data_IF_495121920489
#
_entry.id   IF_495121920489
#
_cell.length_a   1.000
_cell.length_b   1.000
_cell.length_c   1.000
_cell.angle_alpha   90.00
_cell.angle_beta   90.00
_cell.angle_gamma   90.00
#
_symmetry.space_group_name_H-M   'P 1'
#
loop_
_entity.id
_entity.type
_entity.pdbx_description
1 polymer ?
#
# COMPACT_ATOMS: atom_id res chain seq x y z
N UNK A 1 55.51 86.10 20.93
CA UNK A 1 54.68 86.09 22.09
C UNK A 1 52.83 86.35 22.31
N UNK A 2 52.64 85.68 22.11
CA UNK A 2 51.25 84.87 23.08
C UNK A 2 50.91 83.84 23.55
N UNK A 3 50.05 83.87 24.41
CA UNK A 3 49.79 83.06 25.97
C UNK A 3 48.82 82.53 25.77
N UNK A 4 48.91 80.68 25.90
CA UNK A 4 47.98 80.00 25.87
C UNK A 4 47.06 79.64 26.86
N UNK A 5 45.76 79.61 26.40
CA UNK A 5 45.32 78.91 27.37
C UNK A 5 44.35 77.49 27.54
N UNK A 6 45.03 76.81 28.50
CA UNK A 6 44.06 75.74 28.55
C UNK A 6 42.78 76.18 28.67
N UNK A 7 42.32 74.72 27.87
CA UNK A 7 40.69 75.06 28.15
C UNK A 7 40.41 73.42 28.82
N UNK A 8 39.65 73.29 29.98
CA UNK A 8 39.62 71.61 30.66
C UNK A 8 38.32 71.24 30.14
N UNK A 9 38.11 70.12 29.39
CA UNK A 9 36.88 69.41 28.73
C UNK A 9 36.97 68.37 30.22
N UNK A 10 35.77 68.54 30.83
CA UNK A 10 35.08 67.23 31.20
C UNK A 10 34.40 66.66 30.51
N UNK A 11 35.03 65.28 30.54
CA UNK A 11 34.33 64.19 29.92
C UNK A 11 33.07 63.29 30.95
N UNK A 12 32.06 63.23 30.06
CA UNK A 12 31.06 62.75 30.95
C UNK A 12 31.13 61.86 30.45
N UNK A 13 31.15 60.44 31.50
CA UNK A 13 30.64 59.41 31.04
C UNK A 13 29.21 58.63 31.16
N UNK A 14 29.00 58.18 29.89
CA UNK A 14 27.59 57.60 29.69
C UNK A 14 27.88 56.04 30.03
N UNK A 15 27.33 55.67 31.03
CA UNK A 15 27.10 54.57 30.85
C UNK A 15 25.91 53.56 30.29
N UNK A 16 26.68 53.10 29.06
CA UNK A 16 25.49 52.57 28.49
C UNK A 16 25.11 51.05 28.95
N UNK A 17 24.06 50.46 29.19
CA UNK A 17 23.47 49.35 29.74
C UNK A 17 22.95 48.35 28.49
N UNK A 18 23.93 47.84 28.34
CA UNK A 18 23.52 46.91 27.59
C UNK A 18 22.56 45.96 28.18
N UNK A 19 21.26 46.22 27.64
CA UNK A 19 20.02 45.31 27.53
C UNK A 19 20.14 43.64 26.96
N UNK A 20 20.61 42.63 27.36
CA UNK A 20 21.02 41.71 26.70
C UNK A 20 19.38 40.88 26.58
N UNK A 21 18.50 41.13 25.40
CA UNK A 21 17.27 39.99 25.16
C UNK A 21 17.79 38.89 24.91
N UNK A 22 18.05 38.06 25.86
CA UNK A 22 17.67 36.56 25.86
C UNK A 22 17.07 36.04 24.62
N UNK A 23 17.13 36.12 23.48
CA UNK A 23 16.32 35.61 22.33
C UNK A 23 16.20 33.95 22.94
N UNK A 24 15.23 33.57 23.46
CA UNK A 24 14.34 32.43 24.06
C UNK A 24 14.42 31.79 22.45
N UNK A 25 15.12 31.44 21.99
CA UNK A 25 15.15 29.73 20.59
C UNK A 25 13.93 28.86 21.43
N UNK A 26 13.00 29.22 21.50
CA UNK A 26 11.46 27.91 22.00
C UNK A 26 12.44 26.56 21.07
N UNK A 27 13.03 25.90 21.78
CA UNK A 27 12.50 24.63 21.34
C UNK A 27 11.43 24.06 20.91
N UNK A 28 10.93 24.05 20.20
CA UNK A 28 10.13 23.35 19.02
C UNK A 28 10.04 21.95 20.15
N UNK A 29 9.43 21.66 20.98
CA UNK A 29 9.27 20.64 21.96
C UNK A 29 9.07 19.14 21.18
N UNK A 30 9.96 18.30 19.88
CA UNK A 30 9.84 17.48 19.35
C UNK A 30 8.61 16.77 20.09
N UNK A 31 7.33 16.71 19.63
CA UNK A 31 6.02 16.24 20.33
C UNK A 31 6.46 14.37 20.49
N UNK A 32 6.52 14.01 21.49
CA UNK A 32 7.02 12.82 21.79
C UNK A 32 5.59 11.59 20.80
N UNK A 33 6.45 10.49 20.23
CA UNK A 33 5.36 10.00 19.27
C UNK A 33 4.82 8.88 19.93
N UNK A 34 3.29 9.08 19.75
CA UNK A 34 2.51 8.35 20.58
C UNK A 34 3.12 6.70 20.80
N UNK A 35 2.99 6.55 21.94
CA UNK A 35 3.02 5.12 21.99
C UNK A 35 2.17 3.93 21.33
N UNK A 36 2.51 2.60 20.86
CA UNK A 36 1.03 1.78 20.40
C UNK A 36 -0.04 1.37 21.85
N UNK A 37 -0.71 1.87 21.64
CA UNK A 37 -1.76 0.73 22.53
C UNK A 37 -1.96 -0.47 22.65
N UNK A 38 -1.23 -1.07 22.97
CA UNK A 38 -1.28 -2.55 23.19
C UNK A 38 -2.73 -3.50 23.52
N UNK A 39 -3.55 -2.36 24.20
CA UNK A 39 -4.92 -2.97 24.67
C UNK A 39 -5.74 -2.80 23.54
N UNK A 40 -5.71 -1.77 22.90
CA UNK A 40 -6.54 -1.34 21.52
C UNK A 40 -5.83 -2.37 20.45
N UNK A 41 -4.69 -2.54 19.59
CA UNK A 41 -4.28 -3.15 19.19
C UNK A 41 -5.09 -4.97 19.33
N UNK A 42 -4.49 -5.38 20.70
CA UNK A 42 -5.03 -7.10 20.98
C UNK A 42 -6.41 -6.88 20.66
N UNK A 43 -7.23 -5.82 21.47
CA UNK A 43 -8.72 -6.28 20.97
C UNK A 43 -9.31 -6.08 19.50
N UNK A 44 -8.46 -4.89 18.96
CA UNK A 44 -8.88 -5.32 17.44
C UNK A 44 -8.32 -6.35 16.96
N UNK A 45 -7.52 -6.89 16.95
CA UNK A 45 -6.96 -8.36 16.56
C UNK A 45 -8.12 -9.87 16.94
N UNK A 46 -8.51 -9.35 18.17
CA UNK A 46 -9.39 -10.40 18.61
C UNK A 46 -10.73 -10.50 17.94
N UNK A 47 -10.90 -8.79 17.69
CA UNK A 47 -12.39 -8.74 16.34
C UNK A 47 -12.16 -9.35 15.33
N UNK A 48 -11.04 -9.14 14.67
CA UNK A 48 -10.44 -9.93 13.11
C UNK A 48 -10.90 -11.68 13.60
N UNK A 49 -10.07 -12.05 14.15
CA UNK A 49 -10.49 -13.66 14.62
C UNK A 49 -11.95 -14.10 14.99
N UNK A 50 -12.51 -13.25 16.13
CA UNK A 50 -14.39 -13.15 16.06
C UNK A 50 -14.88 -12.67 14.71
N UNK A 51 -14.57 -11.88 14.01
CA UNK A 51 -15.41 -12.26 12.53
C UNK A 51 -14.98 -13.09 11.71
N UNK A 52 -14.23 -14.34 12.12
CA UNK A 52 -14.07 -15.71 11.58
C UNK A 52 -12.56 -16.24 10.61
N UNK A 53 -11.70 -14.87 10.91
CA UNK A 53 -10.35 -15.55 10.64
C UNK A 53 -9.55 -16.25 11.77
N UNK A 54 -9.45 -17.34 10.93
CA UNK A 54 -8.38 -18.11 12.15
C UNK A 54 -7.33 -18.38 12.76
N UNK A 55 -6.58 -16.62 12.25
CA UNK A 55 -5.86 -15.46 13.12
C UNK A 55 -5.62 -14.60 12.39
N UNK A 56 -4.51 -14.00 13.24
CA UNK A 56 -4.44 -11.92 12.77
C UNK A 56 -3.13 -12.28 13.90
N UNK A 57 -2.46 -10.66 12.93
CA UNK A 57 -1.44 -10.23 13.87
C UNK A 57 -0.83 -8.88 13.49
N UNK A 58 -0.43 -8.10 14.30
CA UNK A 58 -0.03 -6.72 14.09
C UNK A 58 1.54 -6.76 14.45
N UNK A 59 2.65 -6.18 13.27
CA UNK A 59 3.97 -5.90 13.23
C UNK A 59 3.92 -4.36 12.98
N UNK A 60 4.47 -3.49 14.65
CA UNK A 60 5.16 -2.36 14.45
C UNK A 60 6.66 -2.25 14.96
N UNK A 61 7.34 -1.36 13.83
CA UNK A 61 8.34 -1.02 14.09
C UNK A 61 8.76 0.46 13.83
N UNK A 62 9.33 1.06 14.60
CA UNK A 62 9.43 2.39 14.67
C UNK A 62 11.46 2.60 14.86
N UNK A 63 11.47 2.82 14.17
CA UNK A 63 13.26 2.85 13.46
C UNK A 63 13.87 4.15 14.49
N UNK A 64 13.23 4.90 14.95
CA UNK A 64 13.34 5.82 15.83
C UNK A 64 13.72 5.88 16.96
N UNK A 65 12.83 4.76 17.66
CA UNK A 65 12.72 4.56 18.74
C UNK A 65 12.40 3.16 18.60
N UNK A 66 13.16 2.36 19.09
CA UNK A 66 13.30 0.53 19.08
C UNK A 66 12.05 0.12 20.05
N UNK A 67 12.01 0.58 21.43
CA UNK A 67 11.64 0.41 22.66
C UNK A 67 10.12 0.41 22.09
N UNK A 68 9.27 0.91 20.73
CA UNK A 68 8.22 1.01 20.95
C UNK A 68 7.79 0.14 19.31
N UNK A 69 8.95 -0.88 19.31
CA UNK A 69 8.43 -2.09 18.35
C UNK A 69 7.39 -2.70 19.33
N UNK A 70 6.35 -3.10 18.32
CA UNK A 70 5.49 -4.52 19.22
C UNK A 70 5.37 -5.61 17.76
N UNK A 71 5.00 -6.57 18.21
CA UNK A 71 5.23 -7.71 17.40
C UNK A 71 3.69 -8.89 18.56
N UNK A 72 1.98 -8.30 17.94
CA UNK A 72 1.07 -9.01 18.44
C UNK A 72 0.45 -10.12 17.59
N UNK A 73 0.37 -11.35 17.83
CA UNK A 73 -0.40 -12.10 16.92
C UNK A 73 -1.35 -13.17 18.12
N UNK A 74 -2.66 -13.34 17.28
CA UNK A 74 -3.82 -14.28 17.92
C UNK A 74 -4.36 -15.34 17.21
N UNK A 75 -4.50 -16.38 17.47
CA UNK A 75 -5.53 -17.49 16.42
C UNK A 75 -4.13 -18.32 16.23
N UNK A 76 -4.55 -18.62 14.98
CA UNK A 76 -3.95 -19.72 14.07
C UNK A 76 -2.92 -19.78 12.94
N UNK A 77 -2.24 -19.93 12.58
CA UNK A 77 -1.30 -20.25 11.50
C UNK A 77 -2.29 -21.23 10.14
N UNK A 78 -2.73 -21.93 11.17
CA UNK A 78 -3.06 -23.46 10.20
C UNK A 78 -4.04 -24.01 11.29
N UNK A 79 -5.13 -24.15 10.43
CA UNK A 79 -6.26 -24.70 11.47
C UNK A 79 -6.11 -26.55 12.00
N UNK A 80 -4.69 -26.64 11.99
CA UNK A 80 -4.12 -27.81 12.93
C UNK A 80 -4.12 -27.80 14.62
N UNK A 81 -4.14 -26.41 14.64
CA UNK A 81 -3.71 -26.04 16.04
C UNK A 81 -2.37 -24.81 16.06
N UNK A 82 -1.30 -25.05 15.02
CA UNK A 82 -0.27 -23.93 14.95
C UNK A 82 -0.54 -22.98 15.26
N UNK A 83 0.08 -22.09 16.33
CA UNK A 83 -0.04 -20.67 16.58
C UNK A 83 0.14 -19.78 15.29
N UNK A 84 -0.79 -18.41 15.08
CA UNK A 84 -0.21 -17.61 14.53
C UNK A 84 1.17 -16.98 14.85
N UNK A 85 1.77 -17.10 13.64
CA UNK A 85 3.39 -16.02 13.60
C UNK A 85 3.67 -14.60 12.79
N UNK A 86 4.14 -13.79 13.50
CA UNK A 86 4.57 -12.67 12.55
C UNK A 86 5.57 -12.83 11.73
N UNK A 87 6.34 -13.85 11.59
CA UNK A 87 7.51 -14.16 11.17
C UNK A 87 7.52 -14.97 10.24
N UNK A 88 6.72 -15.37 9.60
CA UNK A 88 6.23 -16.30 7.97
C UNK A 88 5.97 -15.41 6.95
N UNK A 89 5.80 -16.27 6.05
CA UNK A 89 5.66 -15.56 4.76
C UNK A 89 4.20 -15.92 4.40
N UNK A 90 3.35 -14.50 3.85
CA UNK A 90 1.85 -14.26 3.23
C UNK A 90 1.67 -13.92 1.49
N UNK A 91 1.09 -14.32 1.07
CA UNK A 91 0.43 -13.45 -0.22
C UNK A 91 -0.32 -12.22 0.34
N UNK A 92 0.85 -11.33 -0.19
CA UNK A 92 0.30 -9.94 0.30
C UNK A 92 -0.68 -8.78 -0.46
N UNK A 93 -0.96 -9.84 -1.69
CA UNK A 93 -2.45 -9.34 -2.28
C UNK A 93 -1.88 -7.86 -3.21
N UNK A 94 -2.58 -7.05 -3.03
CA UNK A 94 -2.32 -5.42 -3.93
C UNK A 94 -1.84 -4.60 -3.18
N UNK A 95 -1.34 -5.06 -1.58
CA UNK A 95 0.59 -4.24 -1.87
C UNK A 95 1.48 -4.29 -2.58
N UNK A 96 1.34 -5.39 -3.80
CA UNK A 96 2.22 -5.38 -4.81
C UNK A 96 1.96 -4.35 -5.66
N UNK A 97 1.36 -3.83 -5.68
CA UNK A 97 1.05 -2.53 -6.14
C UNK A 97 2.06 -1.59 -6.12
N UNK A 98 2.32 -1.33 -4.73
CA UNK A 98 3.74 -0.51 -4.64
C UNK A 98 4.96 -0.84 -5.15
N UNK A 99 5.51 -2.26 -5.11
CA UNK A 99 6.82 -2.43 -6.13
C UNK A 99 5.84 -2.51 -7.39
N UNK A 100 5.03 -2.58 -7.66
CA UNK A 100 5.23 -2.28 -9.55
C UNK A 100 5.17 -0.77 -9.74
N UNK A 101 4.60 -0.12 -8.96
CA UNK A 101 4.34 1.45 -9.11
C UNK A 101 5.97 1.92 -8.88
N UNK A 102 6.86 1.33 -8.07
CA UNK A 102 8.53 1.79 -7.81
C UNK A 102 9.59 1.09 -8.78
N UNK A 103 9.06 0.09 -9.70
CA UNK A 103 9.70 -0.49 -10.69
C UNK A 103 9.34 0.60 -12.38
N UNK A 104 8.10 1.03 -11.87
CA UNK A 104 7.36 1.91 -13.20
C UNK A 104 8.29 3.34 -12.78
N UNK A 105 8.56 3.81 -11.97
CA UNK A 105 8.59 5.11 -11.36
C UNK A 105 10.17 5.42 -11.84
N UNK A 106 11.05 4.13 -11.31
CA UNK A 106 12.22 4.25 -11.82
C UNK A 106 12.81 3.73 -13.16
N UNK A 107 11.79 3.59 -14.02
CA UNK A 107 11.68 3.49 -15.55
C UNK A 107 11.86 4.67 -16.24
N UNK A 108 10.80 5.56 -15.42
CA UNK A 108 10.75 6.96 -15.92
C UNK A 108 11.36 7.96 -15.63
N UNK A 109 11.96 7.67 -14.45
CA UNK A 109 13.37 8.17 -13.82
C UNK A 109 14.94 8.11 -15.07
N UNK A 110 14.71 7.49 -15.27
CA UNK A 110 15.68 6.85 -16.53
C UNK A 110 15.57 7.40 -18.01
N UNK A 111 14.24 7.53 -17.86
CA UNK A 111 13.77 8.41 -19.53
C UNK A 111 13.23 7.01 -20.39
N UNK A 112 12.85 6.09 -20.30
CA UNK A 112 12.84 4.56 -20.32
C UNK A 112 10.81 4.92 -20.73
N UNK A 113 10.49 5.54 -19.65
CA UNK A 113 9.09 5.76 -19.65
C UNK A 113 8.61 7.10 -19.72
N UNK A 114 7.89 7.64 -19.98
CA UNK A 114 7.01 9.02 -20.26
C UNK A 114 5.77 9.06 -19.62
N UNK A 115 5.29 8.99 -17.71
CA UNK A 115 4.40 8.95 -17.44
C UNK A 115 3.25 9.61 -17.78
N UNK A 116 3.21 10.45 -18.80
CA UNK A 116 1.94 11.53 -19.08
C UNK A 116 1.92 11.38 -20.80
N UNK A 117 2.90 10.34 -20.92
CA UNK A 117 2.81 10.16 -23.08
C UNK A 117 1.73 8.86 -22.40
N UNK A 118 0.88 8.56 -24.15
CA UNK A 118 -0.09 7.46 -23.99
C UNK A 118 0.50 5.79 -24.22
N UNK A 119 0.07 4.94 -23.15
CA UNK A 119 1.25 3.96 -22.36
C UNK A 119 1.22 3.11 -23.22
N UNK A 120 0.47 3.06 -25.20
CA UNK A 120 0.34 1.88 -25.80
C UNK A 120 1.96 2.08 -26.58
N UNK A 121 2.37 3.39 -26.96
CA UNK A 121 3.90 3.73 -27.12
C UNK A 121 5.19 3.34 -26.43
N UNK A 122 4.78 2.31 -25.10
CA UNK A 122 5.49 1.71 -24.56
C UNK A 122 4.89 0.18 -24.25
N UNK A 123 4.18 -0.87 -25.31
CA UNK A 123 3.11 -1.83 -25.11
C UNK A 123 3.47 -2.35 -26.55
N UNK A 124 3.82 -3.74 -26.72
CA UNK A 124 3.38 -4.71 -27.79
C UNK A 124 2.13 -4.11 -28.67
N UNK A 125 2.45 -4.21 -29.76
CA UNK A 125 1.54 -3.50 -30.93
C UNK A 125 0.31 -4.26 -30.48
N UNK A 126 -1.42 -3.95 -30.64
CA UNK A 126 -2.36 -4.08 -30.30
C UNK A 126 -2.47 -4.62 -29.07
N UNK A 127 -2.21 -4.33 -27.96
CA UNK A 127 -2.09 -4.55 -26.15
C UNK A 127 -3.26 -3.36 -26.31
N UNK A 128 -3.75 -2.31 -26.33
CA UNK A 128 -4.39 -1.04 -26.15
C UNK A 128 -5.10 -0.79 -27.40
N UNK A 129 -6.23 -0.58 -27.76
CA UNK A 129 -7.06 0.16 -28.95
C UNK A 129 -6.30 1.35 -29.71
N UNK A 130 -6.13 1.35 -30.49
CA UNK A 130 -5.18 2.66 -31.32
C UNK A 130 -5.50 4.00 -30.71
N UNK A 131 -6.70 4.46 -30.39
CA UNK A 131 -7.84 5.66 -29.64
C UNK A 131 -7.92 5.63 -28.12
N UNK A 132 -6.96 5.02 -27.69
CA UNK A 132 -7.00 4.77 -25.84
C UNK A 132 -5.69 5.94 -25.34
N UNK A 133 -5.89 6.49 -25.05
CA UNK A 133 -5.09 8.04 -24.63
C UNK A 133 -5.00 7.70 -23.03
N UNK A 134 -4.87 6.37 -22.35
CA UNK A 134 -4.37 6.12 -21.55
C UNK A 134 -3.21 6.27 -20.69
N UNK A 135 -2.59 7.10 -20.12
CA UNK A 135 -0.84 7.15 -19.19
C UNK A 135 -0.88 6.34 -18.35
N UNK A 136 0.70 6.21 -18.11
CA UNK A 136 0.93 5.44 -17.08
C UNK A 136 0.36 6.18 -15.88
N UNK A 137 0.84 7.34 -15.86
CA UNK A 137 0.03 8.08 -14.55
C UNK A 137 -1.40 7.82 -13.92
N UNK A 138 -1.92 7.76 -15.09
CA UNK A 138 -3.12 7.66 -14.56
C UNK A 138 -3.89 6.18 -14.12
N UNK A 139 -3.07 5.22 -14.92
CA UNK A 139 -3.60 3.90 -14.24
C UNK A 139 -3.01 3.57 -12.92
N UNK A 140 -1.55 4.25 -12.37
CA UNK A 140 -0.75 4.61 -11.53
C UNK A 140 -1.84 5.10 -9.82
N UNK A 141 -2.60 5.79 -10.49
CA UNK A 141 -3.72 6.42 -9.76
C UNK A 141 -4.85 5.67 -9.72
N UNK A 142 -5.20 4.87 -10.37
CA UNK A 142 -6.76 4.72 -10.81
C UNK A 142 -7.35 5.47 -11.50
N UNK A 143 -7.50 6.20 -12.45
CA UNK A 143 -8.27 6.87 -12.93
C UNK A 143 -7.58 6.87 -14.53
N UNK A 144 -7.70 5.94 -15.18
CA UNK A 144 -7.39 5.64 -16.14
C UNK A 144 -8.87 5.27 -17.23
N UNK A 145 -9.92 5.10 -16.88
CA UNK A 145 -11.06 4.17 -17.19
C UNK A 145 -11.44 3.09 -17.52
N UNK A 146 -9.93 2.27 -16.97
CA UNK A 146 -9.95 0.48 -17.28
C UNK A 146 -10.96 -0.23 -16.55
N UNK A 147 -11.63 -0.92 -17.10
CA UNK A 147 -12.74 -1.72 -16.63
C UNK A 147 -11.51 -2.97 -15.69
N UNK A 148 -12.16 -3.52 -14.90
CA UNK A 148 -11.47 -4.22 -13.95
C UNK A 148 -11.40 -5.71 -14.15
N UNK A 149 -10.59 -6.49 -14.39
CA UNK A 149 -10.71 -7.58 -15.74
C UNK A 149 -10.63 -8.76 -14.40
N UNK A 150 -10.87 -8.76 -13.25
CA UNK A 150 -10.66 -9.32 -11.71
C UNK A 150 -12.71 -9.50 -11.61
N UNK A 151 -13.59 -8.60 -12.19
CA UNK A 151 -14.88 -8.69 -12.08
C UNK A 151 -15.60 -9.88 -12.95
N UNK A 152 -14.71 -10.01 -14.16
CA UNK A 152 -14.79 -11.34 -15.17
C UNK A 152 -14.73 -12.53 -14.01
N UNK A 153 -13.63 -12.71 -13.34
CA UNK A 153 -13.12 -13.93 -12.54
C UNK A 153 -13.81 -14.43 -11.78
N UNK A 154 -14.33 -13.25 -10.88
CA UNK A 154 -14.87 -13.55 -9.41
C UNK A 154 -16.34 -13.24 -9.28
N UNK A 155 -16.93 -11.99 -10.11
CA UNK A 155 -17.84 -11.26 -10.23
C UNK A 155 -19.51 -11.73 -10.99
N UNK A 156 -18.83 -12.94 -11.71
CA UNK A 156 -19.93 -13.16 -13.03
C UNK A 156 -21.27 -14.02 -12.15
N UNK A 157 -22.01 -12.87 -12.01
CA UNK A 157 -23.35 -12.88 -11.91
C UNK A 157 -24.20 -14.41 -11.37
N UNK A 158 -23.86 -13.95 -10.10
CA UNK A 158 -24.45 -14.67 -9.11
C UNK A 158 -23.68 -15.87 -8.89
N UNK A 159 -22.77 -16.58 -9.19
CA UNK A 159 -21.82 -17.33 -8.56
C UNK A 159 -20.92 -17.54 -7.70
N UNK A 160 -20.79 -18.15 -6.67
CA UNK A 160 -20.41 -17.87 -5.45
C UNK A 160 -18.64 -17.87 -5.63
N UNK A 161 -18.21 -17.00 -4.86
CA UNK A 161 -16.87 -16.61 -4.37
C UNK A 161 -15.83 -17.92 -4.48
N UNK A 162 -16.42 -19.15 -3.68
CA UNK A 162 -15.47 -20.48 -3.80
C UNK A 162 -15.86 -21.06 -5.07
N UNK A 163 -16.70 -21.06 -5.25
CA UNK A 163 -17.26 -21.48 -6.61
C UNK A 163 -16.32 -21.27 -8.00
N UNK A 164 -16.08 -19.79 -7.86
CA UNK A 164 -15.42 -19.10 -8.82
C UNK A 164 -13.86 -19.39 -8.43
N UNK A 165 -13.57 -19.54 -7.70
CA UNK A 165 -11.96 -19.73 -7.27
C UNK A 165 -11.53 -20.96 -7.42
N UNK A 166 -12.34 -22.27 -7.27
CA UNK A 166 -11.85 -23.63 -7.21
C UNK A 166 -12.11 -23.86 -8.97
N UNK A 167 -12.90 -23.37 -9.68
CA UNK A 167 -13.17 -23.13 -10.99
C UNK A 167 -12.15 -22.66 -12.16
N UNK A 168 -11.56 -21.30 -11.64
CA UNK A 168 -11.33 -20.70 -12.36
C UNK A 168 -9.67 -19.87 -12.24
N UNK A 169 -9.39 -20.24 -10.72
CA UNK A 169 -8.10 -19.34 -9.82
C UNK A 169 -7.16 -20.09 -9.61
N UNK A 170 -7.29 -21.17 -8.61
CA UNK A 170 -7.15 -22.24 -7.96
C UNK A 170 -5.41 -22.84 -8.84
N UNK A 171 -6.41 -22.68 -10.16
CA UNK A 171 -5.34 -24.09 -11.14
C UNK A 171 -4.86 -23.25 -12.20
N UNK A 172 -5.94 -22.21 -12.79
CA UNK A 172 -5.90 -21.37 -14.02
C UNK A 172 -4.74 -20.75 -14.24
N UNK A 173 -3.84 -20.86 -15.17
CA UNK A 173 -2.96 -19.95 -15.55
C UNK A 173 -3.14 -18.99 -16.60
N UNK A 174 -3.44 -17.62 -16.57
CA UNK A 174 -3.72 -16.40 -16.89
C UNK A 174 -2.22 -15.85 -18.29
N UNK A 175 -2.30 -15.73 -19.17
CA UNK A 175 -1.64 -14.84 -19.27
C UNK A 175 -1.85 -13.57 -19.23
N UNK A 176 -0.38 -12.29 -19.07
CA UNK A 176 -1.40 -11.44 -18.89
C UNK A 176 -1.69 -10.23 -19.42
N UNK A 177 -1.37 -10.73 -21.21
CA UNK A 177 -2.11 -10.19 -22.10
C UNK A 177 -3.50 -10.49 -21.96
N UNK A 178 -4.07 -12.00 -21.68
CA UNK A 178 -5.34 -11.81 -21.48
C UNK A 178 -6.11 -11.66 -20.59
N UNK A 179 -5.66 -11.25 -20.10
CA UNK A 179 -6.17 -9.87 -18.88
C UNK A 179 -6.35 -8.66 -19.40
N UNK A 180 -5.94 -8.21 -20.00
CA UNK A 180 -5.46 -6.77 -20.61
C UNK A 180 -6.82 -7.36 -21.51
N UNK A 181 -7.00 -8.25 -22.26
CA UNK A 181 -8.16 -8.62 -23.34
C UNK A 181 -9.61 -8.59 -22.59
N UNK A 182 -9.98 -8.98 -21.43
CA UNK A 182 -11.48 -9.02 -20.75
C UNK A 182 -11.18 -7.49 -21.06
N UNK A 183 -10.53 -6.83 -20.18
CA UNK A 183 -10.48 -5.57 -19.81
C UNK A 183 -11.18 -4.24 -21.16
N UNK A 184 -10.42 -4.73 -21.84
CA UNK A 184 -10.73 -4.07 -23.26
C UNK A 184 -11.83 -4.24 -23.97
N UNK A 185 -12.24 -5.36 -23.73
CA UNK A 185 -13.73 -6.15 -24.05
C UNK A 185 -14.51 -4.97 -23.77
N UNK A 186 -14.67 -4.47 -22.49
CA UNK A 186 -15.53 -3.96 -21.60
C UNK A 186 -15.49 -2.06 -22.05
N UNK A 187 -14.58 -1.81 -22.79
CA UNK A 187 -14.36 -0.45 -23.31
C UNK A 187 -13.51 0.07 -22.03
N UNK A 188 -13.26 1.60 -22.39
CA UNK A 188 -13.09 2.57 -21.17
C UNK A 188 -14.77 2.43 -20.40
N UNK A 189 -14.55 2.71 -19.68
CA UNK A 189 -15.90 3.44 -17.82
C UNK A 189 -16.45 4.79 -18.03
N UNK A 190 -14.97 5.26 -18.20
CA UNK A 190 -15.07 6.90 -18.46
C UNK A 190 -13.90 7.42 -19.26
N UNK A 191 -14.06 9.16 -19.16
CA UNK A 191 -12.68 9.81 -19.79
C UNK A 191 -11.76 9.48 -19.11
N UNK A 192 -10.18 8.91 -19.87
CA UNK A 192 -9.32 8.89 -18.76
C UNK A 192 -8.75 10.09 -17.81
N UNK A 193 -8.58 10.32 -16.64
CA UNK A 193 -8.28 11.49 -16.02
C UNK A 193 -9.60 12.30 -14.95
N UNK A 194 -10.88 11.55 -15.53
CA UNK A 194 -12.02 12.44 -15.08
C UNK A 194 -12.72 11.55 -13.91
N UNK A 195 -12.69 10.22 -13.14
CA UNK A 195 -12.82 9.74 -12.25
C UNK A 195 -11.74 8.80 -11.72
N UNK A 196 -12.14 8.31 -9.77
CA UNK A 196 -11.50 7.47 -9.62
C UNK A 196 -12.09 6.17 -9.67
N UNK A 197 -11.50 5.07 -10.12
CA UNK A 197 -12.22 3.66 -10.17
C UNK A 197 -10.88 2.60 -10.27
N UNK A 198 -10.92 1.95 -9.10
CA UNK A 198 -9.79 0.80 -8.73
C UNK A 198 -9.99 -0.58 -9.88
N UNK A 199 -8.72 -0.71 -10.59
CA UNK A 199 -8.69 -1.12 -11.66
C UNK A 199 -7.32 -2.45 -11.14
N UNK A 200 -7.41 -3.40 -11.56
CA UNK A 200 -6.23 -4.48 -11.29
C UNK A 200 -5.57 -4.56 -12.94
N UNK A 201 -6.40 -4.67 -13.76
CA UNK A 201 -6.17 -4.30 -15.16
C UNK A 201 -4.68 -3.15 -15.33
N UNK A 202 -5.03 -2.24 -14.78
CA UNK A 202 -4.09 -0.98 -14.73
C UNK A 202 -3.08 -1.20 -14.38
N UNK A 203 -2.56 -2.29 -13.14
CA UNK A 203 -0.84 -2.30 -12.98
C UNK A 203 -0.58 -3.95 -13.78
N UNK A 204 -1.49 -4.83 -14.21
CA UNK A 204 -1.11 -5.56 -15.27
C UNK A 204 -0.30 -4.75 -16.47
N UNK A 205 -1.36 -3.88 -16.77
CA UNK A 205 -0.71 -2.87 -18.31
C UNK A 205 0.86 -2.27 -18.48
N UNK A 206 1.38 -1.73 -16.92
CA UNK A 206 2.24 -0.62 -16.28
C UNK A 206 3.35 -2.09 -16.44
N UNK A 207 3.06 -3.14 -15.88
CA UNK A 207 3.90 -4.47 -15.49
C UNK A 207 4.29 -4.66 -17.22
N UNK A 208 3.42 -4.98 -17.60
CA UNK A 208 3.64 -5.21 -19.32
C UNK A 208 4.46 -3.96 -20.29
N UNK A 209 4.34 -2.96 -19.45
CA UNK A 209 5.24 -2.01 -20.38
C UNK A 209 6.84 -2.01 -20.06
N UNK A 210 6.73 -2.34 -18.53
CA UNK A 210 8.03 -2.19 -18.20
C UNK A 210 8.74 -3.17 -18.47
N UNK A 211 8.14 -4.60 -18.94
CA UNK A 211 8.84 -6.23 -19.60
C UNK A 211 9.16 -5.38 -20.88
N UNK A 212 8.03 -4.81 -21.67
CA UNK A 212 8.55 -3.87 -23.17
C UNK A 212 9.88 -3.80 -23.56
N UNK A 213 9.93 -2.31 -22.62
CA UNK A 213 10.85 -1.28 -23.21
C UNK A 213 12.00 -1.59 -22.34
N UNK A 214 12.16 -2.67 -21.35
CA UNK A 214 13.47 -3.31 -20.72
C UNK A 214 13.69 -4.87 -21.65
N UNK A 215 13.08 -5.49 -22.56
CA UNK A 215 13.00 -6.96 -22.39
C UNK A 215 13.68 -7.70 -21.53
N UNK A 216 12.84 -7.29 -19.88
CA UNK A 216 12.92 -8.37 -19.19
C UNK A 216 11.67 -8.92 -18.47
N UNK A 217 11.86 -10.37 -17.70
CA UNK A 217 10.48 -10.45 -17.08
C UNK A 217 10.36 -9.58 -15.82
N UNK A 218 8.82 -9.55 -15.45
CA UNK A 218 8.75 -8.67 -14.36
C UNK A 218 9.36 -9.17 -13.05
N UNK A 219 9.59 -10.53 -12.76
CA UNK A 219 10.19 -11.33 -11.84
C UNK A 219 11.54 -10.50 -11.52
N UNK A 220 11.95 -10.48 -12.23
CA UNK A 220 13.48 -10.29 -12.66
C UNK A 220 13.96 -8.57 -12.41
N UNK A 221 12.97 -7.60 -12.96
CA UNK A 221 12.73 -6.01 -12.58
C UNK A 221 12.25 -5.83 -11.25
N UNK A 222 11.98 -6.73 -10.51
CA UNK A 222 11.40 -6.95 -8.91
C UNK A 222 12.61 -7.15 -8.21
N UNK A 223 13.13 -8.44 -8.86
CA UNK A 223 14.49 -8.72 -7.51
C UNK A 223 15.70 -7.92 -7.61
N UNK A 224 15.97 -6.96 -8.91
CA UNK A 224 16.96 -6.58 -9.21
C UNK A 224 16.48 -5.09 -8.70
N UNK A 225 15.75 -4.67 -9.13
CA UNK A 225 15.48 -3.29 -8.71
C UNK A 225 14.93 -3.09 -7.58
N UNK A 226 14.33 -3.97 -6.48
CA UNK A 226 13.67 -3.86 -5.06
C UNK A 226 14.33 -5.33 -4.09
N UNK A 227 13.93 -6.56 -4.51
CA UNK A 227 14.26 -7.04 -3.38
C UNK A 227 15.86 -7.30 -2.89
N UNK A 228 16.22 -7.83 -3.90
CA UNK A 228 18.27 -7.26 -4.11
C UNK A 228 18.64 -6.73 -3.35
N UNK A 229 18.26 -5.27 -3.85
CA UNK A 229 19.15 -4.26 -3.06
C UNK A 229 18.84 -3.96 -1.53
N UNK A 230 17.58 -4.48 -1.52
CA UNK A 230 17.13 -4.28 0.10
C UNK A 230 16.92 -5.61 0.78
N UNK A 231 17.50 -6.47 0.49
CA UNK A 231 17.81 -7.63 0.89
C UNK A 231 16.31 -8.66 1.62
N UNK A 232 15.36 -8.16 0.81
CA UNK A 232 13.86 -8.75 1.39
C UNK A 232 13.87 -10.97 1.17
N UNK A 233 14.80 -11.15 1.45
CA UNK A 233 14.68 -12.60 0.90
C UNK A 233 13.62 -13.35 1.40
N UNK A 234 12.69 -12.92 1.69
CA UNK A 234 10.87 -13.64 2.05
C UNK A 234 9.93 -12.72 0.93
N UNK A 235 10.90 -11.96 0.42
CA UNK A 235 9.95 -11.78 -0.70
C UNK A 235 10.39 -11.67 -2.03
N UNK A 236 9.32 -12.66 -2.86
CA UNK A 236 9.24 -13.18 -3.98
C UNK A 236 7.85 -13.17 -5.39
N UNK A 237 7.82 -13.41 -6.14
CA UNK A 237 7.23 -13.32 -7.31
C UNK A 237 7.24 -14.90 -8.09
N UNK A 238 6.36 -15.67 -7.86
CA UNK A 238 6.27 -16.74 -8.06
C UNK A 238 5.38 -17.41 -9.23
N UNK A 239 4.69 -16.63 -9.89
CA UNK A 239 3.93 -16.82 -10.39
C UNK A 239 4.54 -17.46 -11.74
N UNK A 240 4.24 -18.74 -12.28
CA UNK A 240 2.75 -19.75 -12.24
C UNK A 240 2.91 -20.26 -10.72
N UNK A 241 3.93 -20.89 -10.39
CA UNK A 241 3.73 -21.42 -9.14
C UNK A 241 3.18 -21.32 -8.39
N UNK A 242 2.46 -22.23 -7.44
CA UNK A 242 1.19 -22.49 -6.26
C UNK A 242 1.63 -22.22 -5.43
N UNK A 243 2.41 -22.73 -4.67
CA UNK A 243 3.05 -22.93 -3.50
C UNK A 243 4.31 -21.63 -3.23
N UNK A 244 3.76 -21.42 -1.63
CA UNK A 244 4.51 -20.47 -1.20
C UNK A 244 5.88 -21.22 -0.55
N UNK A 245 6.97 -20.88 -1.29
CA UNK A 245 8.57 -21.52 -0.57
C UNK A 245 8.63 -21.13 0.72
N UNK A 246 9.06 -22.24 1.61
CA UNK A 246 9.08 -22.15 3.39
C UNK A 246 8.06 -21.77 4.05
N UNK A 247 8.62 -21.49 5.02
CA UNK A 247 7.82 -20.87 6.39
C UNK A 247 6.80 -20.26 5.96
N UNK A 248 5.31 -20.35 6.00
CA UNK A 248 4.51 -19.95 5.63
C UNK A 248 3.13 -19.86 6.13
N UNK A 249 1.99 -19.08 6.19
CA UNK A 249 0.79 -19.23 6.98
C UNK A 249 0.24 -19.49 5.60
N UNK A 250 -1.12 -20.63 6.56
CA UNK A 250 -1.99 -20.87 5.58
C UNK A 250 -3.12 -19.99 5.53
N UNK A 251 -3.65 -19.72 4.18
CA UNK A 251 -4.32 -19.06 3.78
C UNK A 251 -6.00 -19.55 3.51
N UNK A 252 -6.97 -18.52 4.37
CA UNK A 252 -8.63 -19.61 4.19
C UNK A 252 -9.53 -18.79 3.65
N UNK A 253 -10.41 -19.18 2.53
CA UNK A 253 -11.24 -18.40 1.87
C UNK A 253 -12.67 -18.56 3.07
N UNK A 254 -13.10 -17.64 3.29
CA UNK A 254 -14.33 -17.70 3.73
C UNK A 254 -15.34 -18.57 3.15
N UNK A 255 -16.19 -19.43 2.99
CA UNK A 255 -17.04 -20.14 2.10
C UNK A 255 -18.64 -19.02 2.25
N UNK A 256 -18.86 -19.44 0.79
CA UNK A 256 -19.75 -18.80 0.59
C UNK A 256 -21.42 -19.08 1.53
N UNK A 257 -21.29 -20.35 1.56
CA UNK A 257 -21.84 -21.24 2.55
C UNK A 257 -21.47 -21.49 3.82
N UNK A 258 -21.81 -20.67 5.07
CA UNK A 258 -21.53 -20.46 6.35
C UNK A 258 -21.51 -21.75 6.59
N UNK A 259 -22.32 -22.47 6.54
CA UNK A 259 -22.24 -24.41 7.04
C UNK A 259 -21.12 -25.08 6.61
N UNK A 260 -20.35 -24.35 5.38
CA UNK A 260 -19.35 -25.76 4.89
C UNK A 260 -17.99 -24.56 5.92
N UNK A 261 -17.39 -25.28 5.80
CA UNK A 261 -15.61 -25.32 6.37
C UNK A 261 -14.89 -24.08 5.91
N UNK A 262 -13.96 -23.23 5.71
CA UNK A 262 -13.18 -22.46 5.22
C UNK A 262 -12.68 -23.37 4.55
N UNK A 263 -12.14 -22.71 3.20
CA UNK A 263 -11.58 -23.59 1.82
C UNK A 263 -9.78 -23.02 2.30
N UNK A 264 -9.16 -23.78 2.45
CA UNK A 264 -7.99 -23.16 2.14
C UNK A 264 -7.65 -23.12 0.71
N UNK A 265 -7.20 -22.01 0.86
CA UNK A 265 -6.70 -21.65 -0.58
C UNK A 265 -5.09 -21.07 -0.60
N UNK A 266 -4.22 -21.49 0.05
CA UNK A 266 -3.06 -21.27 -0.23
C UNK A 266 -2.60 -21.80 -1.41
N UNK A 267 -2.41 -22.62 -2.13
CA UNK A 267 -2.20 -23.11 -3.19
C UNK A 267 -2.76 -22.56 -4.43
N UNK A 268 -2.52 -21.72 -4.92
CA UNK A 268 -3.04 -20.74 -6.39
C UNK A 268 -1.66 -20.39 -7.10
N UNK A 269 -2.39 -20.27 -8.46
CA UNK A 269 -1.40 -19.81 -9.79
C UNK A 269 -0.97 -17.94 -8.87
N UNK A 270 -1.91 -17.54 -8.61
CA UNK A 270 -2.13 -16.03 -8.52
C UNK A 270 -1.81 -15.48 -10.30
N UNK A 271 -1.23 -15.98 -11.06
CA UNK A 271 -1.71 -15.47 -12.41
C UNK A 271 -2.60 -14.46 -12.77
N UNK A 272 -4.21 -14.65 -12.45
CA UNK A 272 -5.37 -14.08 -12.37
C UNK A 272 -4.93 -12.60 -12.13
N UNK A 273 -4.01 -12.02 -11.07
CA UNK A 273 -4.06 -10.85 -10.54
C UNK A 273 -2.62 -10.42 -10.89
N UNK A 274 -1.58 -11.48 -11.26
CA UNK A 274 0.27 -10.97 -11.30
C UNK A 274 0.16 -9.92 -10.64
N UNK A 275 0.99 -9.03 -11.90
CA UNK A 275 1.93 -7.78 -11.04
C UNK A 275 1.20 -6.71 -10.31
N UNK A 276 -0.49 -6.64 -10.28
CA UNK A 276 -1.39 -6.54 -9.13
C UNK A 276 -1.24 -6.94 -7.79
N UNK A 277 -1.12 -8.32 -7.64
CA UNK A 277 -1.26 -8.68 -6.27
C UNK A 277 -0.88 -10.18 -5.88
N UNK A 278 0.38 -10.30 -6.93
CA UNK A 278 0.60 -11.96 -6.46
C UNK A 278 2.45 -12.34 -6.09
N UNK A 279 2.33 -10.59 -5.34
CA UNK A 279 3.66 -11.38 -4.19
C UNK A 279 3.47 -11.80 -3.40
N UNK A 280 4.30 -12.55 -3.14
CA UNK A 280 4.59 -13.50 -1.64
C UNK A 280 5.52 -12.77 -0.84
N UNK A 281 5.36 -12.03 0.45
CA UNK A 281 6.49 -11.42 1.49
C UNK A 281 6.34 -11.72 2.88
N UNK A 282 7.05 -10.93 4.09
CA UNK A 282 6.90 -11.52 5.40
C UNK A 282 6.89 -9.86 5.71
N UNK A 283 6.18 -9.42 7.23
CA UNK A 283 5.90 -8.52 7.77
C UNK A 283 7.08 -7.71 7.84
N UNK A 284 8.51 -8.14 8.02
CA UNK A 284 9.82 -7.80 7.95
C UNK A 284 10.07 -7.27 6.89
N UNK A 285 10.06 -8.14 5.63
CA UNK A 285 10.30 -7.53 4.70
C UNK A 285 8.91 -6.29 4.17
N UNK A 286 8.14 -6.20 4.41
CA UNK A 286 7.02 -5.19 4.16
C UNK A 286 7.65 -4.06 4.64
N UNK A 287 8.24 -4.39 6.14
CA UNK A 287 8.40 -3.40 7.09
C UNK A 287 10.12 -2.29 6.32
N UNK A 288 10.82 -3.07 6.05
CA UNK A 288 12.29 -2.50 4.90
C UNK A 288 11.69 -1.93 3.59
N UNK A 289 10.63 -2.88 3.11
CA UNK A 289 10.36 -1.67 2.03
C UNK A 289 9.93 -0.70 2.08
N UNK A 290 8.93 -0.44 3.33
CA UNK A 290 8.01 0.82 3.35
C UNK A 290 8.83 2.17 3.80
N UNK A 291 9.75 1.47 4.94
CA UNK A 291 11.15 2.31 5.55
C UNK A 291 12.27 2.84 4.05
N UNK A 292 12.50 1.70 3.45
CA UNK A 292 13.18 2.39 1.82
C UNK A 292 12.12 3.69 1.41
N UNK A 293 10.89 2.63 0.75
CA UNK A 293 10.08 3.75 -0.37
C UNK A 293 9.93 5.09 0.19
N UNK A 294 9.36 5.80 1.79
CA UNK A 294 9.12 6.73 1.96
C UNK A 294 10.20 7.39 2.66
N UNK A 295 11.53 7.30 2.67
CA UNK A 295 12.94 7.33 2.55
C UNK A 295 13.47 8.58 1.41
N UNK A 296 12.79 7.85 0.25
CA UNK A 296 12.59 8.60 -1.30
C UNK A 296 14.41 8.45 -1.34
N UNK A 297 15.00 9.38 -1.96
CA UNK A 297 16.54 9.26 -2.46
C UNK A 297 17.33 8.40 -1.65
N UNK A 298 17.43 9.02 -0.10
CA UNK A 298 17.75 8.38 1.24
C UNK A 298 17.67 6.68 1.39
N UNK A 299 16.50 6.26 0.75
CA UNK A 299 16.08 4.45 0.56
C UNK A 299 16.72 3.96 -1.06
N UNK A 300 16.96 4.86 -2.08
CA UNK A 300 17.46 3.79 -2.68
C UNK A 300 16.55 3.12 -3.71
N UNK A 301 15.50 3.54 -3.50
CA UNK A 301 14.10 2.87 -4.21
C UNK A 301 13.67 4.08 -5.55
N UNK A 302 13.75 5.26 -5.22
CA UNK A 302 12.95 6.24 -5.77
C UNK A 302 13.60 8.22 -5.58
N UNK A 303 13.35 8.72 -6.52
CA UNK A 303 14.13 9.95 -5.84
C UNK A 303 12.69 10.56 -5.62
N UNK A 304 13.44 12.03 -4.48
CA UNK A 304 12.57 12.28 -3.45
C UNK A 304 11.81 12.91 -4.13
N UNK A 305 11.83 13.81 -5.76
CA UNK A 305 10.66 14.01 -6.84
C UNK A 305 9.84 12.66 -7.10
N UNK A 306 10.11 11.70 -7.25
CA UNK A 306 9.03 10.53 -7.71
C UNK A 306 8.35 10.16 -6.68
N UNK A 307 9.07 10.02 -5.22
CA UNK A 307 8.12 10.40 -3.95
C UNK A 307 7.13 11.02 -3.91
N UNK A 308 7.58 12.50 -4.10
CA UNK A 308 6.72 13.82 -3.92
C UNK A 308 5.54 13.19 -4.97
N UNK A 309 5.76 12.73 -5.83
CA UNK A 309 4.37 12.42 -6.82
C UNK A 309 3.63 11.04 -6.90
N UNK A 310 4.70 10.20 -5.81
CA UNK A 310 3.93 9.35 -5.34
C UNK A 310 2.66 9.66 -4.47
N UNK A 311 3.19 10.29 -3.06
CA UNK A 311 2.20 10.64 -2.13
C UNK A 311 1.32 12.12 -2.26
N UNK A 312 1.31 12.22 -3.39
CA UNK A 312 0.57 13.45 -3.96
C UNK A 312 -0.77 12.85 -3.97
N UNK A 313 -1.28 12.28 -2.76
CA UNK A 313 -3.06 11.54 -2.99
C UNK A 313 -4.13 12.93 -3.70
N UNK A 314 -4.86 11.82 -4.52
CA UNK A 314 -6.15 12.43 -5.32
C UNK A 314 -7.25 12.02 -4.45
N UNK A 315 -8.30 12.52 -4.39
CA UNK A 315 -9.45 12.12 -3.79
C UNK A 315 -10.00 10.90 -4.31
N UNK A 316 -10.15 9.69 -3.40
CA UNK A 316 -11.12 8.46 -4.42
C UNK A 316 -12.42 8.32 -3.88
N UNK A 317 -13.16 9.77 -3.38
CA UNK A 317 -14.61 9.29 -3.33
C UNK A 317 -15.01 9.14 -1.84
N UNK A 318 -13.97 8.41 -1.04
CA UNK A 318 -14.01 7.96 0.31
C UNK A 318 -13.06 8.79 1.23
N UNK A 319 -14.41 9.17 2.44
CA UNK A 319 -13.02 10.44 3.41
C UNK A 319 -12.43 9.87 4.01
N UNK A 320 -11.34 10.68 4.09
CA UNK A 320 -10.16 10.82 4.55
C UNK A 320 -9.01 9.15 3.93
N UNK A 321 -9.69 9.19 2.49
CA UNK A 321 -8.57 8.12 1.73
C UNK A 321 -8.29 8.60 0.23
N UNK A 322 -6.77 8.71 0.46
CA UNK A 322 -6.79 9.27 -1.07
C UNK A 322 -5.59 8.19 -1.77
N UNK A 323 -5.45 8.50 -3.19
CA UNK A 323 -4.82 7.55 -3.87
C UNK A 323 -3.53 8.12 -4.91
N UNK A 324 -2.19 8.04 -4.76
CA UNK A 324 -1.53 8.71 -5.66
C UNK A 324 -0.74 7.52 -6.51
N UNK A 325 0.44 7.44 -6.71
CA UNK A 325 1.29 6.50 -7.85
C UNK A 325 1.16 5.39 -7.10
N UNK A 326 0.71 4.50 -6.85
CA UNK A 326 0.35 3.10 -6.18
C UNK A 326 0.44 3.13 -4.88
N UNK A 327 0.32 4.28 -3.92
CA UNK A 327 -0.06 4.64 -2.84
C UNK A 327 -1.26 4.97 -2.34
N UNK A 328 -1.88 4.07 -1.30
CA UNK A 328 -2.76 5.02 -0.46
C UNK A 328 -2.54 5.81 0.41
N UNK A 329 -3.11 6.82 0.55
CA UNK A 329 -2.81 7.73 2.00
C UNK A 329 -4.12 8.03 2.81
N UNK A 330 -3.85 7.32 4.34
CA UNK A 330 -5.52 7.09 5.03
C UNK A 330 -5.16 8.22 6.04
N UNK A 331 -6.33 9.03 6.57
CA UNK A 331 -6.21 10.46 7.05
C UNK A 331 -6.25 9.41 8.55
N UNK A 332 -5.62 9.63 9.82
CA UNK A 332 -5.98 8.58 11.37
C UNK A 332 -6.05 9.91 12.18
N UNK A 333 -6.72 9.99 12.83
CA UNK A 333 -6.91 11.08 14.27
C UNK A 333 -5.33 11.33 14.87
N UNK A 334 -4.42 10.91 14.82
CA UNK A 334 -3.07 11.77 14.90
C UNK A 334 -2.40 12.39 13.78
N UNK A 335 -2.67 12.00 12.31
CA UNK A 335 -1.97 12.47 11.30
C UNK A 335 -2.37 11.35 9.86
N UNK A 336 -1.09 11.56 8.93
CA UNK A 336 -1.82 10.59 7.58
C UNK A 336 -0.57 9.54 7.77
N UNK A 337 -0.55 8.92 7.31
CA UNK A 337 -0.16 7.51 6.82
C UNK A 337 -0.05 6.65 5.36
N UNK A 338 1.22 6.41 4.68
CA UNK A 338 0.86 6.45 3.74
C UNK A 338 1.53 4.60 3.43
N UNK A 339 1.02 3.69 2.17
CA UNK A 339 1.04 2.06 1.86
C UNK A 339 -0.11 1.67 1.45
N UNK A 340 -0.77 0.52 1.40
CA UNK A 340 -1.63 -0.11 0.86
C UNK A 340 -1.94 -1.28 2.06
N UNK A 341 -3.36 -1.40 1.25
CA UNK A 341 -3.96 -2.82 1.91
C UNK A 341 -3.83 -3.72 0.66
N UNK A 342 -3.93 -5.14 1.28
CA UNK A 342 -3.89 -6.20 0.24
C UNK A 342 -4.73 -7.20 0.62
N UNK A 343 -5.91 -7.88 -0.63
CA UNK A 343 -6.18 -8.96 -0.13
C UNK A 343 -6.20 -10.09 -1.91
N UNK A 344 -5.89 -10.98 -1.04
CA UNK A 344 -6.02 -12.21 -2.39
C UNK A 344 -6.86 -13.38 -2.00
N UNK A 345 -7.24 -14.53 -2.47
CA UNK A 345 -7.54 -15.34 -1.72
C UNK A 345 -6.96 -16.11 -0.83
N UNK A 346 -7.49 -15.81 0.76
CA UNK A 346 -7.23 -16.70 1.77
C UNK A 346 -6.23 -15.49 2.49
N UNK A 347 -6.11 -14.15 2.02
CA UNK A 347 -5.33 -13.74 2.74
C UNK A 347 -5.85 -11.74 2.76
N UNK A 348 -5.48 -11.59 3.80
CA UNK A 348 -5.92 -10.37 3.91
C UNK A 348 -4.92 -9.31 4.65
N UNK A 349 -4.11 -8.47 4.38
CA UNK A 349 -3.56 -7.25 5.08
C UNK A 349 -3.31 -5.93 5.08
N UNK A 350 -3.13 -4.75 5.77
CA UNK A 350 -2.66 -3.53 5.62
C UNK A 350 -1.01 -3.34 6.10
N UNK A 351 -0.39 -2.50 4.95
CA UNK A 351 1.00 -2.21 5.39
C UNK A 351 1.21 -0.48 5.18
N UNK A 352 1.32 0.06 6.27
CA UNK A 352 1.46 1.52 6.21
C UNK A 352 2.24 1.64 6.76
N UNK A 353 2.71 3.41 6.59
CA UNK A 353 4.10 3.65 7.39
C UNK A 353 3.60 5.45 7.49
N UNK A 354 4.61 5.88 8.54
CA UNK A 354 4.90 7.42 8.48
C UNK A 354 5.35 7.90 7.47
N UNK A 355 4.69 9.13 6.95
CA UNK A 355 5.60 9.98 6.03
C UNK A 355 6.78 9.76 5.19
N UNK A 356 7.56 10.09 6.62
CA UNK A 356 9.20 9.56 6.10
C UNK A 356 9.52 8.23 6.58
N UNK A 357 8.52 6.83 6.79
CA UNK A 357 8.93 5.86 6.73
C UNK A 357 9.39 5.22 8.33
N UNK A 358 9.42 6.36 9.59
CA UNK A 358 10.08 5.91 9.96
C UNK A 358 9.54 5.11 11.45
N UNK A 359 8.11 5.10 11.00
CA UNK A 359 6.92 3.76 11.76
C UNK A 359 6.37 3.13 11.11
N UNK A 360 6.21 1.85 10.61
CA UNK A 360 5.82 0.81 10.08
C UNK A 360 4.67 0.01 10.71
N UNK A 361 3.60 -0.25 9.71
CA UNK A 361 2.89 -0.93 10.60
C UNK A 361 2.41 -2.05 9.76
N UNK A 362 2.49 -3.76 9.88
CA UNK A 362 2.06 -4.50 9.02
C UNK A 362 0.74 -5.29 9.55
N UNK A 363 -0.36 -5.36 9.26
CA UNK A 363 -1.19 -6.21 9.51
C UNK A 363 -1.86 -6.89 8.68
N UNK A 364 -2.08 -8.53 9.42
CA UNK A 364 -2.17 -9.78 8.41
C UNK A 364 -3.32 -10.30 9.11
N UNK A 365 -4.28 -11.39 8.45
CA UNK A 365 -5.23 -12.27 8.80
C UNK A 365 -5.17 -13.30 7.99
N UNK A 366 -5.03 -14.62 8.10
CA UNK A 366 -5.47 -15.97 7.07
C UNK A 366 -6.60 -15.96 6.30
N UNK A 367 -7.53 -14.85 6.15
CA UNK A 367 -8.63 -15.43 5.98
C UNK A 367 -9.25 -14.03 4.83
N UNK A 368 -9.59 -14.30 3.16
CA UNK A 368 -10.39 -13.33 2.35
C UNK A 368 -11.95 -14.00 2.24
N UNK A 369 -12.69 -13.09 1.54
CA UNK A 369 -14.07 -13.23 1.37
C UNK A 369 -14.89 -12.72 2.62
N UNK A 370 -14.30 -11.81 2.86
CA UNK A 370 -14.87 -11.48 4.24
C UNK A 370 -14.60 -9.72 4.94
N UNK A 371 -15.58 -9.08 4.85
CA UNK A 371 -15.75 -7.53 4.72
C UNK A 371 -15.56 -7.28 6.48
N UNK A 372 -15.68 -7.91 7.41
CA UNK A 372 -16.03 -7.88 8.78
C UNK A 372 -14.34 -7.96 8.89
N UNK A 373 -13.38 -8.99 8.79
CA UNK A 373 -12.10 -9.17 8.86
C UNK A 373 -11.24 -7.62 7.66
N UNK A 374 -11.70 -7.80 6.69
CA UNK A 374 -11.15 -6.54 6.46
C UNK A 374 -11.37 -4.83 7.05
N UNK A 375 -12.61 -4.36 7.93
CA UNK A 375 -12.66 -3.82 8.43
C UNK A 375 -11.75 -3.76 10.22
N UNK A 376 -12.31 -4.99 10.76
CA UNK A 376 -10.87 -5.25 11.47
C UNK A 376 -10.11 -4.74 11.49
N UNK A 377 -9.19 -5.27 10.28
CA UNK A 377 -7.55 -5.02 9.60
C UNK A 377 -7.06 -3.23 9.78
N UNK A 378 -8.05 -2.58 9.50
CA UNK A 378 -8.21 -1.38 9.59
C UNK A 378 -8.49 -0.52 10.82
N UNK A 379 -9.11 -1.10 11.72
CA UNK A 379 -8.94 -0.37 12.82
C UNK A 379 -7.90 -0.92 13.62
N UNK A 380 -7.36 -1.75 13.38
CA UNK A 380 -5.71 -1.94 14.29
C UNK A 380 -4.63 -0.69 13.99
N UNK A 381 -5.02 0.19 12.95
CA UNK A 381 -4.24 1.38 12.34
C UNK A 381 -4.41 2.45 13.44
N UNK A 382 -5.21 2.93 14.03
CA UNK A 382 -5.24 3.42 15.19
C UNK A 382 -4.59 4.01 16.25
N UNK A 383 -4.62 2.10 16.77
CA UNK A 383 -4.18 2.19 18.38
C UNK A 383 -2.51 1.83 17.69
N UNK A 384 -2.09 1.43 16.31
CA UNK A 384 -0.39 1.17 15.95
C UNK A 384 0.18 2.75 15.87
N UNK A 385 -0.11 3.64 15.32
CA UNK A 385 -0.36 4.58 15.23
C UNK A 385 -0.81 5.81 16.18
N UNK A 386 -1.70 5.83 16.48
CA UNK A 386 -2.16 6.94 17.28
C UNK A 386 -1.97 7.01 18.90
N UNK A 387 -1.60 5.55 19.27
CA UNK A 387 -1.88 5.37 20.71
C UNK A 387 -3.39 5.53 20.81
N UNK A 388 -3.26 5.34 22.42
CA UNK A 388 -4.70 4.92 23.53
C UNK A 388 -5.48 6.83 23.21
N UNK A 389 -4.53 8.03 22.89
CA UNK A 389 -4.79 9.20 23.54
C UNK A 389 -5.93 9.90 22.88
N UNK A 390 -6.67 9.26 21.93
CA UNK A 390 -7.85 9.41 21.01
C UNK A 390 -8.92 8.37 20.81
N UNK A 391 -10.12 8.35 21.94
CA UNK A 391 -11.34 7.45 21.68
C UNK A 391 -11.71 7.88 21.04
N UNK A 392 -12.14 6.81 19.90
CA UNK A 392 -12.46 6.84 18.48
C UNK A 392 -13.82 8.06 18.62
N UNK A 393 -13.41 9.04 18.07
CA UNK A 393 -14.33 10.27 17.41
C UNK A 393 -15.32 9.38 15.98
N UNK A 394 -16.73 9.78 16.26
CA UNK A 394 -17.40 9.61 15.03
C UNK A 394 -16.85 9.71 13.99
N UNK A 395 -16.09 9.17 13.06
CA UNK A 395 -15.61 9.58 11.95
C UNK A 395 -14.78 8.46 11.36
N UNK A 396 -14.82 7.54 11.75
CA UNK A 396 -13.78 6.02 10.88
C UNK A 396 -14.82 5.95 9.16
N UNK A 397 -14.76 6.41 8.02
CA UNK A 397 -15.47 5.79 6.95
C UNK A 397 -15.51 4.14 7.28
N UNK A 398 -16.73 4.04 7.49
CA UNK A 398 -16.86 2.18 7.06
C UNK A 398 -16.17 2.36 5.34
N UNK A 399 -14.79 1.40 5.90
CA UNK A 399 -14.55 1.29 4.04
C UNK A 399 -15.86 -0.25 3.78
N UNK A 400 -17.09 0.73 3.38
CA UNK A 400 -17.43 -0.68 2.25
C UNK A 400 -16.68 -1.05 1.39
N UNK A 401 -16.83 -2.65 1.55
CA UNK A 401 -15.84 -3.37 -0.15
C UNK A 401 -15.66 -2.32 -0.76
N UNK A 402 -15.20 -2.09 -1.36
CA UNK A 402 -14.03 -0.98 -2.15
C UNK A 402 -13.84 -1.24 -2.93
N UNK A 403 -13.94 -2.90 -3.34
CA UNK A 403 -14.51 -3.47 -4.76
C UNK A 403 -15.37 -3.91 -5.63
N UNK A 404 -16.63 -2.97 -5.06
CA UNK A 404 -17.70 -3.36 -5.92
C UNK A 404 -17.45 -1.89 -6.43
N UNK A 405 -17.43 -1.80 -8.22
CA UNK A 405 -17.84 -0.46 -8.74
C UNK A 405 -18.88 -0.30 -8.26
N UNK A 406 -19.82 0.73 -8.15
CA UNK A 406 -21.27 1.36 -8.12
C UNK A 406 -21.83 0.99 -9.04
N UNK A 407 -22.84 -0.22 -9.08
CA UNK A 407 -23.30 -0.45 -10.45
C UNK A 407 -23.69 1.59 -10.91
N UNK A 408 -23.69 1.58 -12.37
CA UNK A 408 -23.98 2.90 -13.45
C UNK A 408 -25.09 2.36 -13.34
N UNK A 409 -26.27 3.49 -12.37
CA UNK A 409 -27.82 3.40 -12.61
C UNK A 409 -27.59 3.94 -14.06
N UNK A 410 -28.51 3.30 -15.25
CA UNK A 410 -28.56 3.66 -16.49
C UNK A 410 -29.51 5.16 -16.54
N UNK A 411 -29.02 6.22 -16.60
CA UNK A 411 -29.78 7.27 -16.82
C UNK A 411 -30.14 7.21 -18.63
N UNK A 412 -30.93 6.61 -18.87
CA UNK A 412 -31.47 6.55 -20.00
C UNK A 412 -32.23 8.31 -19.81
N UNK A 413 -32.25 9.13 -20.32
CA UNK A 413 -33.40 9.66 -21.42
C UNK A 413 -32.88 10.56 -22.36
#
# INVERSE_FOLDING_TARGET
>A
MPRTRLARSLTTLVTAAALVAGSALGATGAQARPRPDEGGLRAALLRVTAAGAPGAFAVIRDHDHPGLDRSLAVGQSDLDGTRMRTDARFRVGSNTKMFTAVIVLRLAERGLLDLDRPLRGYLPAGTLPAGWPVTARQLLEHRAGMYDHVNDLLEQSGEETTAAFEARIRNTVYAPRDLVARSVRHGLQYTPGSAYAYSNTGFVLLALAAEHVTGRPYAELLREGITGPLGLRRTSFTVPAKRIAGRHITGYLTNDDPRRPLLDSTEQTASWIWSAGAVVSSAGDMDRFLTALLAGSAGGLVSDDSLRQMTRALPTGVKGIGYGLGLRRITLGCGTVFGHGGIVQGYQSQAFATPNGHRTVVVFANASNNGAVTQGLMDVLDPAFCGGSHASGPGHARVGAAHTVPAVEDSRV
#
